data_IF_166025627837
#
_entry.id   IF_166025627837
#
_cell.length_a   1.000
_cell.length_b   1.000
_cell.length_c   1.000
_cell.angle_alpha   90.00
_cell.angle_beta   90.00
_cell.angle_gamma   90.00
#
_symmetry.space_group_name_H-M   'P 1'
#
loop_
_entity.id
_entity.type
_entity.pdbx_description
1 polymer ?
#
# COMPACT_ATOMS: atom_id res chain seq x y z
N UNK A 1 46.15 -19.65 -10.05
CA UNK A 1 45.47 -19.32 -9.19
C UNK A 1 43.41 -19.76 -9.85
N UNK A 2 42.98 -20.06 -9.29
CA UNK A 2 41.18 -20.31 -9.42
C UNK A 2 40.65 -19.38 -8.97
N UNK A 3 39.60 -18.45 -9.46
CA UNK A 3 38.96 -17.86 -9.15
C UNK A 3 38.04 -17.95 -9.24
N UNK A 4 36.46 -17.77 -8.20
CA UNK A 4 34.64 -18.57 -8.39
C UNK A 4 34.38 -17.49 -9.64
N UNK A 5 33.57 -18.19 -10.37
CA UNK A 5 33.03 -17.17 -11.22
C UNK A 5 31.65 -15.91 -10.87
N UNK A 6 31.52 -14.89 -11.07
CA UNK A 6 30.60 -14.17 -10.79
C UNK A 6 29.78 -14.68 -10.54
N UNK A 7 28.16 -13.87 -9.30
CA UNK A 7 27.44 -14.34 -9.43
C UNK A 7 26.28 -13.14 -9.32
N UNK A 8 25.48 -12.85 -10.36
CA UNK A 8 24.45 -11.27 -9.98
C UNK A 8 23.58 -11.67 -8.70
N UNK A 9 23.42 -10.25 -7.99
CA UNK A 9 22.52 -10.51 -6.75
C UNK A 9 22.26 -9.49 -7.16
N UNK A 10 20.27 -9.51 -6.97
CA UNK A 10 19.08 -8.49 -6.82
C UNK A 10 19.35 -8.05 -5.74
N UNK A 11 18.80 -7.05 -4.91
CA UNK A 11 18.16 -6.45 -3.64
C UNK A 11 16.85 -6.00 -4.30
N UNK A 12 15.80 -6.11 -3.98
CA UNK A 12 14.76 -5.59 -3.60
C UNK A 12 14.47 -4.55 -2.76
N UNK A 13 14.51 -3.20 -2.82
CA UNK A 13 14.23 -2.20 -1.85
C UNK A 13 13.38 -1.55 -2.61
N UNK A 14 12.32 -1.93 -2.58
CA UNK A 14 10.99 -0.74 -3.22
C UNK A 14 10.01 -1.57 -2.73
N UNK A 15 8.72 -0.93 -2.25
CA UNK A 15 7.69 -1.56 -1.46
C UNK A 15 6.83 -0.03 -2.09
N UNK A 16 5.73 -0.61 -2.76
CA UNK A 16 4.68 0.21 -3.56
C UNK A 16 3.25 -0.16 -2.61
N UNK A 17 2.49 0.58 -2.79
CA UNK A 17 0.83 0.63 -2.12
C UNK A 17 0.49 1.03 -3.58
N UNK A 18 -0.18 0.22 -4.28
CA UNK A 18 -0.78 0.33 -5.57
C UNK A 18 -2.12 1.16 -5.52
N UNK A 19 -3.11 0.69 -4.43
CA UNK A 19 -4.01 1.65 -4.16
C UNK A 19 -4.66 1.57 -2.71
N UNK A 20 -5.58 2.58 -2.57
CA UNK A 20 -5.81 2.53 -1.02
C UNK A 20 -7.42 2.98 -1.41
N UNK A 21 -8.65 1.76 -1.49
CA UNK A 21 -9.44 2.03 -1.52
C UNK A 21 -10.59 2.38 -0.58
N UNK A 22 -11.50 3.54 -0.49
CA UNK A 22 -13.07 3.40 0.09
C UNK A 22 -14.06 2.18 -0.40
N UNK A 23 -14.09 1.58 0.35
CA UNK A 23 -14.94 0.33 0.17
C UNK A 23 -16.69 0.06 0.00
N UNK A 24 -17.22 1.28 1.24
CA UNK A 24 -18.03 1.54 1.66
C UNK A 24 -18.59 2.86 1.41
N UNK A 25 -18.48 3.84 0.53
CA UNK A 25 -18.95 5.13 0.11
C UNK A 25 -20.61 4.80 -0.40
N UNK A 26 -21.12 5.61 0.34
CA UNK A 26 -22.67 5.88 0.23
C UNK A 26 -23.22 7.02 -0.40
N UNK A 27 -22.19 8.62 -0.23
CA UNK A 27 -22.58 9.76 -0.73
C UNK A 27 -22.91 10.24 -1.95
N UNK A 28 -22.54 11.22 -2.52
CA UNK A 28 -22.89 11.38 -4.14
C UNK A 28 -21.57 10.93 -4.74
N UNK A 29 -21.91 10.29 -5.37
CA UNK A 29 -21.14 10.13 -6.84
C UNK A 29 -20.01 10.69 -7.26
N UNK A 30 -18.74 11.32 -7.41
CA UNK A 30 -17.73 11.65 -8.32
C UNK A 30 -17.70 13.28 -7.14
N UNK A 31 -18.57 13.19 -6.10
CA UNK A 31 -18.16 14.68 -5.09
C UNK A 31 -16.71 14.83 -4.34
N UNK A 32 -16.18 13.26 -4.39
CA UNK A 32 -14.95 13.52 -3.61
C UNK A 32 -14.92 13.36 -2.08
N UNK A 33 -16.79 13.04 -1.41
CA UNK A 33 -17.16 13.23 -0.08
C UNK A 33 -17.63 11.84 0.22
N UNK A 34 -17.50 11.40 1.51
CA UNK A 34 -17.92 10.18 1.84
C UNK A 34 -19.39 10.47 3.51
N UNK A 35 -20.36 9.92 3.01
CA UNK A 35 -21.33 9.75 4.29
C UNK A 35 -21.11 8.88 5.01
N UNK A 36 -19.73 8.22 5.18
CA UNK A 36 -20.26 7.21 5.84
C UNK A 36 -19.06 7.86 7.37
N UNK A 37 -19.73 7.32 8.80
CA UNK A 37 -19.32 7.48 9.51
C UNK A 37 -18.37 6.93 10.45
N UNK A 38 -18.19 6.01 9.72
CA UNK A 38 -17.12 4.71 9.80
C UNK A 38 -16.27 4.35 8.46
N UNK A 39 -16.10 5.00 7.83
CA UNK A 39 -15.38 4.61 6.65
C UNK A 39 -14.50 3.16 6.77
N UNK A 40 -14.43 2.52 6.02
CA UNK A 40 -13.48 1.30 6.11
C UNK A 40 -12.61 1.51 4.13
N UNK A 41 -11.75 1.70 4.59
CA UNK A 41 -10.47 1.05 3.70
C UNK A 41 -9.77 -0.03 3.76
N UNK A 42 -9.89 -0.59 1.89
CA UNK A 42 -9.46 -1.76 1.73
C UNK A 42 -7.54 -1.42 0.97
N UNK A 43 -7.06 -1.81 1.94
CA UNK A 43 -5.36 -1.78 1.53
C UNK A 43 -4.81 -2.68 1.06
N UNK A 44 -4.28 -2.74 -0.35
CA UNK A 44 -3.45 -4.08 -0.68
C UNK A 44 -1.96 -3.59 -0.81
N UNK A 45 -1.11 -4.54 -0.46
CA UNK A 45 0.30 -4.29 0.07
C UNK A 45 1.16 -6.01 -0.89
N UNK A 46 2.42 -5.67 -1.34
CA UNK A 46 3.03 -6.69 -1.59
C UNK A 46 3.42 -7.58 -0.17
N UNK A 47 3.49 -9.05 -0.61
CA UNK A 47 3.94 -10.19 0.76
C UNK A 47 5.04 -9.55 1.43
N UNK A 48 6.18 -9.01 1.27
CA UNK A 48 7.38 -8.95 2.07
C UNK A 48 7.10 -7.58 2.79
N UNK A 49 6.27 -6.98 2.86
CA UNK A 49 5.14 -5.86 3.77
C UNK A 49 5.37 -6.49 5.35
N UNK A 50 6.16 -5.63 6.35
CA UNK A 50 6.17 -5.68 7.50
C UNK A 50 4.86 -5.65 8.18
N UNK A 51 4.36 -4.26 7.98
CA UNK A 51 3.18 -3.35 8.73
C UNK A 51 3.12 -2.17 7.63
N UNK A 52 1.50 -1.75 7.74
CA UNK A 52 0.96 -0.76 7.62
C UNK A 52 0.24 0.74 8.41
N UNK A 53 0.91 1.80 8.74
CA UNK A 53 -0.05 2.64 9.18
C UNK A 53 -0.60 3.59 8.48
N UNK A 54 -1.52 3.71 9.12
CA UNK A 54 -2.35 4.44 8.35
C UNK A 54 -2.98 6.38 9.41
N UNK A 55 -2.84 7.19 9.35
CA UNK A 55 -3.06 8.07 9.95
C UNK A 55 -4.03 9.08 9.06
N UNK A 56 -5.30 9.76 9.73
CA UNK A 56 -6.01 10.63 9.43
C UNK A 56 -6.08 12.02 9.90
N UNK A 57 -6.57 13.02 9.37
CA UNK A 57 -6.32 14.48 9.91
C UNK A 57 -4.94 14.60 11.19
N UNK A 58 -4.16 13.82 10.71
CA UNK A 58 -2.34 14.07 11.09
C UNK A 58 -2.01 13.40 12.36
N UNK A 59 -3.26 12.62 12.95
CA UNK A 59 -2.74 11.58 14.13
C UNK A 59 -3.50 11.84 15.56
#
# INVERSE_FOLDING_TARGET
MKQSAPLTVTVDTHIAIDRIELVNDSGIPDDNLTNEARPHFQVTVPADVNGVRLSIDGG
#
